data_IF_599457683287
#
_entry.id   IF_599457683287
#
_cell.length_a   1.000
_cell.length_b   1.000
_cell.length_c   1.000
_cell.angle_alpha   90.00
_cell.angle_beta   90.00
_cell.angle_gamma   90.00
#
_symmetry.space_group_name_H-M   'P 1'
#
loop_
_entity.id
_entity.type
_entity.pdbx_description
1 polymer ?
#
# COMPACT_ATOMS: atom_id res chain seq x y z
N UNK A 1 -5.22 23.84 -0.92
CA UNK A 1 -5.19 22.87 -0.11
C UNK A 1 -5.91 21.64 -0.44
N UNK A 2 -7.03 21.96 -1.04
CA UNK A 2 -7.92 21.13 -1.91
C UNK A 2 -7.07 20.37 -3.44
N UNK A 3 -6.58 20.90 -4.10
CA UNK A 3 -5.39 20.20 -5.08
C UNK A 3 -4.50 19.38 -5.35
N UNK A 4 -3.79 19.57 -3.91
CA UNK A 4 -2.80 18.91 -3.24
C UNK A 4 -3.56 17.79 -2.66
N UNK A 5 -4.60 17.40 -1.85
CA UNK A 5 -5.13 16.35 -1.71
C UNK A 5 -5.79 15.61 -3.01
N UNK A 6 -6.60 16.11 -3.85
CA UNK A 6 -6.58 15.36 -5.26
C UNK A 6 -5.27 14.88 -5.97
N UNK A 7 -4.15 15.55 -6.27
CA UNK A 7 -2.96 15.44 -6.55
C UNK A 7 -2.22 13.64 -5.77
N UNK A 8 -2.34 13.85 -4.05
CA UNK A 8 -1.65 13.23 -3.72
C UNK A 8 -2.99 11.23 -3.63
N UNK A 9 -4.38 11.94 -3.87
CA UNK A 9 -5.09 10.64 -4.23
C UNK A 9 -4.47 10.24 -5.89
N UNK A 10 -4.34 11.00 -6.65
CA UNK A 10 -3.71 10.68 -8.09
C UNK A 10 -2.82 9.85 -8.18
N UNK A 11 -1.71 10.10 -7.67
CA UNK A 11 -0.64 9.41 -6.88
C UNK A 11 -0.86 8.14 -6.73
N UNK A 12 -1.52 8.02 -5.30
CA UNK A 12 -1.77 6.63 -4.76
C UNK A 12 -2.32 5.83 -5.36
N UNK A 13 -3.50 6.10 -6.51
CA UNK A 13 -4.22 5.37 -7.37
C UNK A 13 -2.63 5.14 -8.62
N UNK A 14 -1.98 5.87 -9.25
CA UNK A 14 -1.18 5.26 -9.92
C UNK A 14 -0.16 4.04 -9.57
N UNK A 15 0.27 4.66 -8.17
CA UNK A 15 1.11 3.20 -7.68
C UNK A 15 0.57 2.07 -7.20
N UNK A 16 -0.90 2.09 -7.28
CA UNK A 16 -1.56 0.84 -6.78
C UNK A 16 -1.43 -0.07 -7.84
N UNK A 17 -2.25 0.71 -8.95
CA UNK A 17 -2.09 0.56 -10.53
C UNK A 17 -1.15 -0.53 -11.55
N UNK A 18 0.10 0.56 -10.63
CA UNK A 18 1.48 0.33 -11.38
C UNK A 18 2.40 -1.35 -11.34
N UNK A 19 2.31 -2.19 -10.03
CA UNK A 19 2.41 -2.90 -10.26
C UNK A 19 1.69 -4.45 -10.69
N UNK A 20 -0.09 -4.28 -10.57
CA UNK A 20 -0.34 -5.28 -11.51
C UNK A 20 -0.44 -4.28 -12.98
N UNK A 21 -0.41 -3.58 -13.52
CA UNK A 21 -0.23 -3.01 -15.12
C UNK A 21 0.88 -3.72 -15.11
N UNK A 22 2.25 -3.37 -14.56
CA UNK A 22 3.32 -3.88 -15.44
C UNK A 22 4.05 -5.04 -14.92
N UNK A 23 3.58 -5.74 -13.85
CA UNK A 23 4.10 -7.21 -13.66
C UNK A 23 2.60 -7.84 -13.31
N UNK A 24 1.59 -8.20 -13.61
CA UNK A 24 0.67 -9.04 -13.34
C UNK A 24 0.61 -9.99 -12.60
N UNK A 25 1.80 -11.17 -12.95
CA UNK A 25 2.17 -12.40 -12.72
C UNK A 25 2.67 -12.49 -11.26
N UNK A 26 3.87 -11.59 -10.90
CA UNK A 26 3.83 -11.26 -10.18
C UNK A 26 3.35 -11.14 -8.85
N UNK A 27 2.54 -9.77 -9.13
CA UNK A 27 1.26 -9.40 -8.65
C UNK A 27 0.49 -10.13 -8.17
N UNK A 28 0.09 -11.48 -8.89
CA UNK A 28 -0.79 -12.46 -8.21
C UNK A 28 -0.48 -13.20 -7.47
N UNK A 29 1.10 -14.06 -7.94
CA UNK A 29 1.90 -14.56 -6.49
C UNK A 29 2.27 -14.19 -5.49
N UNK A 30 2.43 -13.03 -5.23
CA UNK A 30 2.23 -11.82 -3.91
C UNK A 30 1.08 -12.19 -3.27
N UNK A 31 -0.47 -11.72 -4.12
CA UNK A 31 -1.61 -12.03 -3.42
C UNK A 31 -1.83 -13.58 -3.00
N UNK A 32 -1.42 -14.53 -3.94
CA UNK A 32 -1.74 -15.44 -3.67
C UNK A 32 -0.62 -16.27 -2.55
N UNK A 33 0.31 -15.75 -2.24
CA UNK A 33 1.22 -15.82 -0.83
C UNK A 33 0.40 -15.08 0.59
N UNK A 34 -0.17 -14.08 0.49
CA UNK A 34 -0.78 -13.62 1.12
C UNK A 34 -1.65 -14.50 1.68
N UNK A 35 -2.86 -14.49 0.66
CA UNK A 35 -3.96 -15.48 1.32
C UNK A 35 -3.88 -16.60 1.82
N UNK A 36 -2.58 -17.43 1.92
CA UNK A 36 -2.53 -18.73 2.67
C UNK A 36 -2.44 -17.85 4.07
N UNK A 37 -1.23 -16.14 4.58
CA UNK A 37 -1.55 -16.57 5.97
C UNK A 37 -2.35 -16.11 6.48
N UNK A 38 -2.44 -16.79 8.11
CA UNK A 38 -3.42 -16.37 8.77
C UNK A 38 -3.87 -15.10 8.90
N UNK A 39 -5.14 -14.73 9.34
CA UNK A 39 -5.70 -12.90 9.18
C UNK A 39 -4.86 -12.29 10.11
N UNK A 40 -4.37 -12.65 11.47
CA UNK A 40 -4.01 -12.32 12.32
C UNK A 40 -2.48 -11.76 11.79
N UNK A 41 -1.81 -12.37 11.03
CA UNK A 41 -0.20 -11.86 10.52
C UNK A 41 -0.52 -11.05 9.33
N UNK A 42 -1.58 -10.95 8.31
CA UNK A 42 -1.95 -10.12 7.56
C UNK A 42 -2.41 -8.67 8.07
N UNK A 43 -3.27 -8.84 9.40
CA UNK A 43 -3.81 -7.64 10.25
C UNK A 43 -2.56 -6.83 11.10
N UNK A 44 -1.58 -7.62 11.07
CA UNK A 44 -0.12 -7.56 11.98
C UNK A 44 0.61 -6.55 10.96
N UNK A 45 1.00 -6.96 9.86
CA UNK A 45 1.59 -6.37 8.84
C UNK A 45 1.27 -5.55 8.23
N UNK A 46 -0.52 -5.63 7.73
CA UNK A 46 -0.85 -3.98 7.62
C UNK A 46 -0.93 -2.76 8.77
N UNK A 47 -0.67 -3.09 9.87
CA UNK A 47 -1.09 -2.47 11.24
C UNK A 47 0.53 -1.80 11.36
N UNK A 48 1.49 -2.72 11.05
CA UNK A 48 2.82 -1.96 10.85
C UNK A 48 2.95 -0.71 9.78
N UNK A 49 2.84 -1.50 8.52
CA UNK A 49 2.15 -0.22 7.49
C UNK A 49 2.26 0.76 7.77
N UNK A 50 0.85 1.03 8.05
CA UNK A 50 0.17 2.42 8.71
C UNK A 50 0.48 2.86 9.71
N UNK A 51 1.59 1.93 10.75
CA UNK A 51 2.31 3.07 12.14
C UNK A 51 3.35 3.67 11.04
N UNK A 52 4.36 2.77 10.05
CA UNK A 52 5.51 3.37 9.72
C UNK A 52 5.26 4.85 8.86
N UNK A 53 3.93 4.24 8.29
CA UNK A 53 3.59 5.57 7.42
C UNK A 53 3.53 6.83 8.53
N UNK A 54 2.66 6.64 9.43
CA UNK A 54 2.25 7.27 9.83
C UNK A 54 3.67 8.33 10.81
N UNK A 55 4.28 7.35 11.01
CA UNK A 55 5.64 7.92 11.64
C UNK A 55 6.39 8.64 10.72
N UNK A 56 6.37 8.73 9.44
CA UNK A 56 6.85 8.71 8.17
C UNK A 56 6.32 10.48 8.11
N UNK A 57 5.41 10.49 7.96
CA UNK A 57 4.41 11.50 8.02
C UNK A 57 4.68 12.62 9.53
N UNK A 58 4.94 12.20 10.36
CA UNK A 58 5.09 12.98 11.58
C UNK A 58 6.85 13.50 11.24
N UNK A 59 7.55 12.75 10.83
CA UNK A 59 9.09 13.40 10.77
C UNK A 59 9.44 14.38 9.25
N UNK A 60 8.50 13.94 8.71
CA UNK A 60 8.54 14.85 7.28
C UNK A 60 7.86 16.32 7.69
N UNK A 61 6.97 16.28 8.55
CA UNK A 61 6.38 17.74 8.99
C UNK A 61 6.69 18.81 9.96
#
# INVERSE_FOLDING_TARGET
>A
MSQEIMIALGLLLVLEGFLPAVMPKAWKRMMWEIMKQPDNSVRIGGFFSMLAGLLWIIWVI
#
